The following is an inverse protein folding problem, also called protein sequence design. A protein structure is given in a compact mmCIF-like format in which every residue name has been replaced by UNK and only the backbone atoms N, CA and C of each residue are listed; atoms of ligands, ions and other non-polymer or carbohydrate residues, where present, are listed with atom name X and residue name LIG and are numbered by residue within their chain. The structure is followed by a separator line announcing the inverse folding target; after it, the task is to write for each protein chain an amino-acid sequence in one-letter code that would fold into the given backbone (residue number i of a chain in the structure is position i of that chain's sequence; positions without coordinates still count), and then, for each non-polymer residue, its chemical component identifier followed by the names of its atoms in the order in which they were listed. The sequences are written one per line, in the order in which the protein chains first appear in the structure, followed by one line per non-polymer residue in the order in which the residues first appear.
data_IF_281959299772
#
_entry.id   IF_281959299772
#
_cell.length_a   1.000
_cell.length_b   1.000
_cell.length_c   1.000
_cell.angle_alpha   90.00
_cell.angle_beta   90.00
_cell.angle_gamma   90.00
#
_symmetry.space_group_name_H-M   'P 1'
#
loop_
_entity.id
_entity.type
_entity.pdbx_description
1 polymer ?
#
# COMPACT_ATOMS: atom_id res chain seq x y z
N UNK A 1 29.11 -23.04 -43.21
CA UNK A 1 28.12 -21.42 -43.34
C UNK A 1 28.55 -21.20 -41.58
N UNK A 2 29.83 -20.17 -41.67
CA UNK A 2 30.61 -19.79 -39.98
C UNK A 2 29.64 -19.07 -39.74
N UNK A 3 29.04 -18.90 -38.23
CA UNK A 3 29.02 -17.86 -37.50
C UNK A 3 29.80 -16.68 -37.29
N UNK A 4 29.62 -15.73 -38.12
CA UNK A 4 30.03 -14.50 -37.94
C UNK A 4 29.60 -13.49 -37.38
N UNK A 5 29.39 -13.45 -36.15
CA UNK A 5 27.90 -12.45 -35.20
C UNK A 5 28.85 -12.07 -34.01
N UNK A 6 29.90 -12.90 -33.40
CA UNK A 6 30.46 -13.22 -31.81
C UNK A 6 31.40 -11.86 -32.04
N UNK A 7 31.61 -10.81 -32.70
CA UNK A 7 33.03 -9.84 -32.92
C UNK A 7 32.52 -8.05 -32.33
N UNK A 8 31.03 -8.46 -32.56
CA UNK A 8 30.84 -6.73 -32.32
C UNK A 8 30.90 -6.52 -30.42
N UNK A 9 30.67 -7.55 -29.78
CA UNK A 9 30.30 -7.79 -28.46
C UNK A 9 31.70 -6.43 -27.40
N UNK A 10 33.00 -7.00 -27.56
CA UNK A 10 33.98 -6.61 -26.68
C UNK A 10 34.51 -5.38 -27.06
N UNK A 11 33.69 -4.50 -27.52
CA UNK A 11 34.01 -3.21 -28.20
C UNK A 11 33.24 -2.53 -26.82
N UNK A 12 31.85 -2.70 -27.04
CA UNK A 12 31.02 -1.89 -26.44
C UNK A 12 30.91 -1.66 -24.71
N UNK A 13 30.98 -2.81 -24.68
CA UNK A 13 31.64 -3.00 -23.36
C UNK A 13 32.66 -1.70 -22.60
N UNK A 14 33.36 -1.96 -23.83
CA UNK A 14 34.82 -0.93 -23.35
C UNK A 14 34.43 0.76 -23.34
N UNK A 15 34.05 0.58 -24.15
CA UNK A 15 32.98 2.07 -24.70
C UNK A 15 32.30 2.45 -23.57
N UNK A 16 31.48 2.03 -23.06
CA UNK A 16 30.57 2.20 -21.80
C UNK A 16 31.39 2.32 -20.57
N UNK A 17 32.76 1.67 -20.40
CA UNK A 17 33.73 1.76 -19.61
C UNK A 17 34.35 3.21 -19.24
N UNK A 18 34.57 3.30 -20.78
CA UNK A 18 35.95 4.57 -21.02
C UNK A 18 34.92 5.92 -21.07
N UNK A 19 33.72 6.06 -21.30
CA UNK A 19 32.86 6.82 -21.36
C UNK A 19 32.00 7.43 -19.67
N UNK A 20 31.86 6.68 -18.90
CA UNK A 20 31.58 6.08 -17.38
C UNK A 20 32.69 7.03 -16.60
N UNK A 21 33.92 6.97 -17.03
CA UNK A 21 34.90 7.39 -16.24
C UNK A 21 34.40 8.99 -16.00
N UNK A 22 35.00 9.07 -14.66
CA UNK A 22 34.60 9.66 -13.79
C UNK A 22 36.13 10.72 -13.00
N UNK A 23 36.40 11.72 -13.22
CA UNK A 23 35.98 12.93 -14.27
C UNK A 23 35.90 12.18 -16.15
N UNK A 24 34.88 12.31 -16.68
CA UNK A 24 35.02 12.26 -18.38
C UNK A 24 36.66 13.14 -18.58
N UNK A 25 37.46 12.36 -19.91
CA UNK A 25 38.11 13.33 -20.30
C UNK A 25 38.17 12.99 -21.82
N UNK A 26 37.45 13.58 -22.86
CA UNK A 26 37.79 13.52 -24.20
C UNK A 26 39.02 13.21 -24.64
N UNK A 27 40.01 14.25 -24.24
CA UNK A 27 40.88 13.77 -25.28
C UNK A 27 41.94 12.52 -24.81
N UNK A 28 41.75 11.91 -23.80
CA UNK A 28 42.33 10.93 -23.13
C UNK A 28 41.71 9.67 -24.02
N UNK A 29 40.07 9.77 -24.02
CA UNK A 29 39.36 8.94 -24.60
C UNK A 29 39.82 8.76 -26.24
N UNK A 30 40.30 9.75 -26.50
CA UNK A 30 40.78 9.75 -28.32
C UNK A 30 41.79 9.24 -28.25
N UNK A 31 42.90 9.48 -27.42
CA UNK A 31 44.00 9.02 -27.59
C UNK A 31 44.50 7.60 -27.39
N UNK A 32 43.32 7.15 -26.74
CA UNK A 32 43.47 5.35 -26.09
C UNK A 32 42.44 4.91 -27.60
N UNK A 33 41.36 5.79 -27.61
CA UNK A 33 40.72 5.10 -29.10
C UNK A 33 42.10 4.79 -30.65
N UNK A 34 42.61 5.98 -30.56
CA UNK A 34 43.59 5.57 -31.77
C UNK A 34 44.89 5.09 -31.62
N UNK A 35 45.20 4.74 -29.90
CA UNK A 35 46.23 3.82 -29.52
C UNK A 35 45.44 2.47 -30.12
N UNK A 36 44.60 2.03 -29.86
CA UNK A 36 44.14 0.61 -29.94
C UNK A 36 43.59 0.84 -31.04
N UNK A 37 43.23 1.59 -32.12
CA UNK A 37 43.20 1.36 -33.51
C UNK A 37 44.38 1.47 -34.48
N UNK A 38 45.87 1.90 -33.67
CA UNK A 38 47.04 1.63 -34.48
C UNK A 38 47.97 0.57 -34.25
N UNK A 39 47.31 -0.26 -32.80
CA UNK A 39 47.85 -1.29 -32.02
C UNK A 39 48.91 -1.11 -31.53
N UNK A 40 49.16 0.04 -31.12
CA UNK A 40 50.39 0.37 -30.24
C UNK A 40 51.90 0.60 -31.17
N UNK A 41 51.45 0.54 -32.69
CA UNK A 41 52.58 1.12 -33.60
C UNK A 41 53.15 2.68 -33.75
N UNK A 42 54.52 2.96 -33.35
CA UNK A 42 54.83 3.87 -33.30
C UNK A 42 55.32 4.21 -34.42
N UNK A 43 55.07 5.51 -35.38
CA UNK A 43 55.43 5.74 -36.44
C UNK A 43 55.85 5.59 -37.63
N UNK A 44 56.03 3.99 -38.07
CA UNK A 44 56.76 3.30 -39.16
C UNK A 44 55.72 3.01 -40.50
N UNK A 45 54.16 3.11 -40.28
CA UNK A 45 53.37 2.52 -41.08
C UNK A 45 51.85 3.00 -40.95
N UNK A 46 51.57 4.23 -40.20
CA UNK A 46 50.25 4.94 -39.59
C UNK A 46 50.15 5.76 -41.07
N UNK A 47 49.18 4.49 -42.65
CA UNK A 47 48.86 5.45 -43.32
C UNK A 47 47.77 6.91 -43.05
N UNK A 48 48.09 8.42 -43.21
CA UNK A 48 46.93 8.95 -42.82
C UNK A 48 45.62 8.73 -43.51
N UNK A 49 45.48 7.86 -44.37
CA UNK A 49 44.02 7.66 -44.84
C UNK A 49 43.67 6.48 -44.50
N UNK A 50 44.34 5.83 -43.96
CA UNK A 50 43.68 4.38 -42.77
C UNK A 50 42.95 4.77 -41.66
N UNK A 51 43.93 5.48 -40.75
CA UNK A 51 43.62 6.35 -39.98
C UNK A 51 42.18 7.08 -39.51
N UNK A 52 42.30 8.18 -41.33
CA UNK A 52 40.91 8.54 -41.36
C UNK A 52 39.79 7.97 -41.33
N UNK A 53 39.78 6.63 -42.15
CA UNK A 53 38.64 5.53 -42.48
C UNK A 53 38.09 5.00 -40.67
N UNK A 54 39.29 4.60 -40.17
CA UNK A 54 38.97 4.35 -38.65
C UNK A 54 38.28 5.20 -37.96
N UNK A 55 38.74 5.86 -37.81
CA UNK A 55 37.65 7.17 -37.11
C UNK A 55 36.19 7.58 -37.61
N UNK A 56 36.17 7.42 -38.70
CA UNK A 56 34.97 7.43 -40.02
C UNK A 56 34.02 6.39 -39.08
N UNK A 57 34.85 4.93 -39.19
CA UNK A 57 33.59 3.62 -39.24
C UNK A 57 33.53 4.21 -37.34
N UNK A 58 34.76 4.55 -36.37
CA UNK A 58 34.40 4.70 -34.89
C UNK A 58 33.34 5.87 -34.68
N UNK A 59 34.03 6.88 -35.76
CA UNK A 59 32.30 8.08 -35.21
C UNK A 59 31.01 7.26 -35.62
N UNK A 60 30.74 6.77 -36.60
CA UNK A 60 29.28 6.25 -37.23
C UNK A 60 28.94 5.18 -35.97
N UNK A 61 30.05 3.86 -35.28
CA UNK A 61 29.84 3.35 -33.92
C UNK A 61 29.31 4.15 -32.51
N UNK A 62 29.94 4.98 -32.39
CA UNK A 62 29.00 6.07 -31.48
C UNK A 62 27.88 6.89 -31.48
N UNK A 63 27.72 7.28 -33.36
CA UNK A 63 26.65 7.72 -33.01
C UNK A 63 25.29 6.59 -33.09
N UNK A 64 25.76 5.32 -33.69
CA UNK A 64 24.72 3.96 -33.41
C UNK A 64 24.53 3.86 -31.66
N UNK A 65 25.57 3.92 -31.13
CA UNK A 65 25.91 3.77 -29.63
C UNK A 65 24.51 5.26 -29.01
N UNK A 66 24.91 6.33 -29.18
CA UNK A 66 24.05 7.72 -28.68
C UNK A 66 22.33 7.62 -29.05
N UNK A 67 22.03 6.95 -30.31
CA UNK A 67 20.92 6.62 -30.76
C UNK A 67 20.48 5.35 -29.97
N UNK A 68 21.14 4.29 -29.73
CA UNK A 68 20.64 3.19 -28.65
C UNK A 68 20.28 3.87 -27.37
N UNK A 69 21.20 4.39 -26.66
CA UNK A 69 21.35 5.17 -25.27
C UNK A 69 19.67 6.00 -25.03
N UNK A 70 19.88 6.95 -26.69
CA UNK A 70 18.47 7.73 -26.60
C UNK A 70 17.32 7.27 -26.83
N UNK A 71 17.30 6.00 -27.50
CA UNK A 71 15.81 5.28 -27.22
C UNK A 71 15.69 4.98 -26.43
N UNK A 72 16.63 3.80 -24.97
CA UNK A 72 16.91 3.39 -24.16
C UNK A 72 15.99 4.39 -23.03
N UNK A 73 16.56 5.65 -23.24
CA UNK A 73 16.30 7.20 -22.21
C UNK A 73 14.64 7.12 -22.72
N UNK A 74 14.54 7.16 -23.43
CA UNK A 74 12.98 7.78 -23.93
C UNK A 74 12.01 6.38 -23.48
N UNK A 75 12.24 5.40 -24.02
CA UNK A 75 11.53 3.83 -23.72
C UNK A 75 11.34 4.56 -22.18
N UNK A 76 12.70 4.28 -20.88
CA UNK A 76 12.69 4.78 -19.45
C UNK A 76 11.68 5.72 -19.07
N UNK A 77 11.82 7.01 -19.85
CA UNK A 77 11.19 8.14 -19.71
C UNK A 77 9.78 8.23 -19.63
N UNK A 78 9.18 7.44 -21.20
CA UNK A 78 7.70 6.72 -21.05
C UNK A 78 7.00 5.61 -20.66
N UNK A 79 7.64 5.29 -20.14
CA UNK A 79 7.33 3.90 -19.07
C UNK A 79 7.12 4.65 -17.77
N UNK A 80 8.12 5.35 -17.19
CA UNK A 80 8.09 6.13 -15.60
C UNK A 80 6.48 7.33 -15.77
N UNK A 81 6.56 7.63 -16.76
CA UNK A 81 5.39 8.95 -17.20
C UNK A 81 4.15 8.06 -17.13
N UNK A 82 4.16 6.67 -17.70
CA UNK A 82 2.63 6.01 -18.00
C UNK A 82 2.61 5.08 -16.44
N UNK A 83 3.63 4.86 -16.04
CA UNK A 83 3.49 4.49 -14.11
C UNK A 83 3.19 5.51 -13.23
N UNK A 84 3.57 6.63 -13.55
CA UNK A 84 3.02 7.85 -12.32
C UNK A 84 1.49 8.28 -12.76
N UNK A 85 1.48 7.62 -13.90
CA UNK A 85 -0.16 8.33 -14.43
C UNK A 85 -1.29 7.28 -13.70
N UNK A 86 -0.78 6.17 -13.97
CA UNK A 86 -1.34 4.54 -13.33
C UNK A 86 -1.26 4.54 -11.69
N UNK A 87 -0.34 5.45 -11.14
CA UNK A 87 -0.09 5.04 -9.93
C UNK A 87 -0.93 6.72 -9.28
N UNK A 88 -1.31 7.80 -9.81
CA UNK A 88 -1.91 8.93 -9.25
C UNK A 88 -3.26 8.38 -9.79
N UNK A 89 -4.02 8.04 -10.91
CA UNK A 89 -5.08 7.28 -11.04
C UNK A 89 -5.44 6.57 -9.76
N UNK A 90 -5.05 5.28 -9.53
CA UNK A 90 -5.20 4.68 -8.53
C UNK A 90 -5.51 5.57 -7.31
N UNK A 91 -4.25 6.36 -6.86
CA UNK A 91 -4.59 6.94 -5.75
C UNK A 91 -5.31 7.38 -5.34
N UNK A 92 -6.08 8.41 -6.51
CA UNK A 92 -6.92 9.66 -6.80
C UNK A 92 -8.42 8.47 -5.97
N UNK A 93 -8.71 7.41 -7.20
CA UNK A 93 -9.61 6.07 -7.10
C UNK A 93 -9.35 5.55 -5.32
N UNK A 94 -8.65 5.00 -4.98
CA UNK A 94 -8.57 4.52 -3.49
C UNK A 94 -8.67 6.25 -2.55
N UNK A 95 -8.54 7.39 -2.82
CA UNK A 95 -8.50 8.54 -1.94
C UNK A 95 -10.08 8.58 -1.73
N UNK A 96 -11.12 8.60 -3.20
CA UNK A 96 -12.46 8.74 -3.18
C UNK A 96 -12.82 7.77 -2.80
N UNK A 97 -12.78 6.37 -2.42
CA UNK A 97 -13.41 4.98 -1.99
C UNK A 97 -12.90 5.39 -0.31
N UNK A 98 -11.95 5.45 0.10
CA UNK A 98 -11.79 5.77 1.03
C UNK A 98 -12.71 7.17 1.94
N UNK A 99 -12.92 7.96 1.19
CA UNK A 99 -14.01 9.17 1.32
C UNK A 99 -15.31 8.77 1.64
N UNK A 100 -15.96 8.05 0.63
CA UNK A 100 -17.40 6.99 0.45
C UNK A 100 -17.50 6.41 2.00
N UNK A 101 -16.51 5.48 2.00
CA UNK A 101 -16.21 4.64 3.71
C UNK A 101 -16.58 5.17 4.43
N UNK A 102 -15.37 6.12 4.69
CA UNK A 102 -15.50 7.11 5.85
C UNK A 102 -16.97 7.86 5.92
N UNK A 103 -17.93 8.52 4.99
CA UNK A 103 -19.18 8.48 5.09
C UNK A 103 -19.75 7.90 5.59
N UNK A 104 -19.95 6.50 4.91
CA UNK A 104 -20.49 5.56 5.52
C UNK A 104 -20.49 4.97 6.90
N UNK A 105 -19.52 5.26 7.43
CA UNK A 105 -18.77 5.12 9.29
C UNK A 105 -19.44 6.07 9.62
N UNK A 106 -19.60 7.47 9.45
CA UNK A 106 -20.24 8.51 10.31
C UNK A 106 -21.70 8.26 10.45
N UNK A 107 -22.19 7.92 9.13
CA UNK A 107 -24.04 7.44 9.12
C UNK A 107 -24.28 6.39 9.89
N UNK A 108 -23.20 5.50 10.37
CA UNK A 108 -23.51 4.06 11.19
C UNK A 108 -23.21 4.92 12.51
N UNK A 109 -22.15 5.80 12.52
CA UNK A 109 -22.14 6.01 13.93
C UNK A 109 -23.11 6.80 14.79
N UNK A 110 -24.10 7.76 13.51
CA UNK A 110 -25.03 8.48 13.97
C UNK A 110 -26.29 7.72 14.11
N UNK A 111 -26.64 6.66 13.52
CA UNK A 111 -27.46 5.76 13.83
C UNK A 111 -27.53 4.44 15.23
N UNK A 112 -26.06 4.11 15.22
CA UNK A 112 -25.46 3.39 16.48
C UNK A 112 -25.69 4.44 17.65
N UNK A 113 -25.16 5.72 17.56
CA UNK A 113 -25.81 6.98 18.59
C UNK A 113 -27.40 7.01 19.01
N UNK A 114 -28.08 7.20 17.75
CA UNK A 114 -29.88 7.29 17.75
C UNK A 114 -30.48 6.08 18.48
N UNK A 115 -30.12 4.97 18.19
CA UNK A 115 -30.06 3.54 18.55
C UNK A 115 -29.84 3.41 20.09
N UNK A 116 -28.77 3.47 20.24
CA UNK A 116 -28.14 4.18 21.85
C UNK A 116 -29.12 4.69 22.75
N UNK A 117 -29.55 5.64 22.02
CA UNK A 117 -30.36 6.81 23.17
C UNK A 117 -31.56 6.16 23.20
N UNK A 118 -32.17 5.46 21.99
CA UNK A 118 -33.66 5.14 22.66
C UNK A 118 -33.40 3.76 23.40
N UNK A 119 -32.90 2.87 23.38
CA UNK A 119 -32.71 1.87 24.16
C UNK A 119 -32.76 2.19 25.71
N UNK A 120 -31.79 3.36 26.03
CA UNK A 120 -31.35 3.65 27.78
C UNK A 120 -33.01 4.37 27.88
N UNK A 121 -33.75 5.32 26.61
CA UNK A 121 -34.54 5.78 27.05
C UNK A 121 -35.87 4.67 27.27
N UNK A 122 -35.99 3.67 26.58
CA UNK A 122 -37.30 2.84 26.74
C UNK A 122 -36.83 1.81 27.78
N UNK A 123 -35.38 1.67 28.38
CA UNK A 123 -34.49 1.54 29.82
C UNK A 123 -35.68 1.94 30.45
N UNK A 124 -35.46 3.28 30.90
CA UNK A 124 -35.94 4.10 31.52
C UNK A 124 -37.33 4.06 31.76
N UNK A 125 -38.37 4.33 30.76
CA UNK A 125 -39.29 3.71 30.84
C UNK A 125 -40.16 2.44 31.34
N UNK A 126 -39.35 0.98 30.86
CA UNK A 126 -39.57 -0.03 31.40
C UNK A 126 -39.80 0.32 33.45
N UNK A 127 -38.18 0.45 33.48
CA UNK A 127 -37.68 0.48 34.95
C UNK A 127 -39.27 1.37 35.67
N UNK A 128 -39.71 2.02 35.48
CA UNK A 128 -40.81 3.21 35.47
C UNK A 128 -42.06 2.61 35.75
N UNK A 129 -42.44 1.85 35.13
CA UNK A 129 -43.68 1.12 35.34
C UNK A 129 -43.08 -0.38 36.00
N UNK A 130 -42.32 -1.14 35.77
CA UNK A 130 -41.89 -2.37 36.72
C UNK A 130 -41.78 -2.00 37.94
N UNK A 131 -41.14 -0.74 38.81
CA UNK A 131 -40.98 -0.91 39.79
C UNK A 131 -42.31 -0.26 41.24
N UNK A 132 -43.35 0.11 40.31
CA UNK A 132 -44.40 0.35 41.22
C UNK A 132 -44.94 -1.39 41.01
N UNK A 133 -45.41 -1.97 39.65
CA UNK A 133 -45.54 -3.10 39.77
C UNK A 133 -45.09 -3.93 40.77
N UNK A 134 -43.59 -4.42 40.70
CA UNK A 134 -42.85 -4.45 41.45
C UNK A 134 -43.89 -4.97 43.58
N UNK A 135 -43.32 -3.36 43.45
CA UNK A 135 -43.80 -2.88 45.09
C UNK A 135 -45.71 -3.54 45.05
N UNK A 136 -46.73 -3.05 44.44
CA UNK A 136 -47.48 -3.54 44.10
C UNK A 136 -47.85 -4.91 44.56
N UNK A 137 -46.65 -6.04 43.62
CA UNK A 137 -46.85 -7.31 44.22
C UNK A 137 -46.30 -7.45 45.36
N UNK A 138 -44.90 -7.33 46.20
CA UNK A 138 -44.50 -7.28 46.98
C UNK A 138 -45.23 -6.97 48.05
N UNK A 139 -46.20 -6.25 48.17
CA UNK A 139 -47.17 -5.70 48.92
C UNK A 139 -48.53 -6.39 49.23
N UNK A 140 -49.11 -7.19 47.69
CA UNK A 140 -49.91 -8.26 47.73
C UNK A 140 -49.64 -9.24 47.82
N UNK A 141 -48.38 -9.57 48.14
CA UNK A 141 -47.51 -11.31 48.59
C UNK A 141 -47.38 -11.17 50.25
N UNK A 142 -47.25 -9.67 50.93
CA UNK A 142 -47.51 -9.13 52.53
C UNK A 142 -48.59 -9.42 52.73
N UNK A 143 -49.87 -8.88 52.10
CA UNK A 143 -50.99 -8.89 52.44
C UNK A 143 -51.81 -10.47 52.49
N UNK A 144 -51.47 -11.55 52.02
CA UNK A 144 -51.74 -12.80 51.90
C UNK A 144 -50.71 -13.26 53.02
N UNK A 145 -49.67 -13.41 53.22
CA UNK A 145 -48.91 -13.68 54.40
C UNK A 145 -49.88 -13.33 55.55
N UNK A 146 -50.22 -11.83 55.56
CA UNK A 146 -50.88 -11.91 57.24
C UNK A 146 -52.24 -12.38 57.11
N UNK A 147 -52.94 -12.35 55.87
CA UNK A 147 -54.43 -13.06 56.13
C UNK A 147 -53.98 -14.59 56.69
N UNK A 148 -53.10 -15.28 56.24
CA UNK A 148 -52.52 -16.66 56.23
C UNK A 148 -52.67 -16.23 57.90
N UNK A 149 -51.53 -15.65 58.48
CA UNK A 149 -50.98 -15.46 59.92
C UNK A 149 -52.82 -15.21 60.82
N UNK A 150 -53.34 -14.88 60.37
CA UNK A 150 -54.75 -13.80 61.14
C UNK A 150 -55.75 -15.64 61.05
N UNK A 151 -55.90 -16.39 60.27
CA UNK A 151 -56.87 -17.53 60.23
C UNK A 151 -55.99 -18.25 61.61
N UNK A 152 -56.86 -17.95 62.61
CA UNK A 152 -56.29 -18.95 63.70
C UNK A 152 -56.86 -20.25 63.84
N UNK A 153 -57.46 -20.96 63.04
CA UNK A 153 -58.19 -22.58 62.76
C UNK A 153 -57.66 -22.74 61.59
N UNK A 154 -56.27 -22.88 60.86
CA UNK A 154 -55.60 -23.27 59.71
C UNK A 154 -53.77 -23.47 59.93
N UNK A 155 -53.83 -24.45 59.65
CA UNK A 155 -52.59 -24.85 59.46
C UNK A 155 -51.61 -23.75 59.06
N UNK A 156 -50.42 -23.38 59.46
CA UNK A 156 -49.31 -22.30 58.25
C UNK A 156 -48.71 -23.09 57.41
N UNK A 157 -48.99 -22.94 55.71
CA UNK A 157 -48.25 -23.65 54.79
C UNK A 157 -47.09 -22.70 53.98
N UNK A 158 -47.38 -21.75 54.54
CA UNK A 158 -46.08 -20.94 53.41
C UNK A 158 -44.78 -21.12 54.39
N UNK A 159 -43.48 -21.33 53.70
CA UNK A 159 -42.39 -21.57 54.10
C UNK A 159 -41.56 -20.04 54.90
N UNK A 160 -42.38 -19.28 54.66
CA UNK A 160 -42.04 -18.29 55.50
C UNK A 160 -42.45 -18.49 57.27
N UNK A 161 -43.09 -18.89 57.23
CA UNK A 161 -43.69 -19.04 58.84
C UNK A 161 -43.43 -20.44 59.13
N UNK A 162 -42.62 -20.95 58.43
CA UNK A 162 -42.17 -22.87 58.88
C UNK A 162 -41.00 -22.79 58.85
N UNK A 163 -40.00 -22.84 59.95
CA UNK A 163 -38.81 -23.07 59.75
C UNK A 163 -38.26 -24.61 59.25
N UNK A 164 -37.61 -24.53 58.33
CA UNK A 164 -37.04 -25.89 57.51
C UNK A 164 -36.34 -26.66 58.27
N UNK A 165 -35.19 -25.88 59.33
CA UNK A 165 -34.21 -26.70 60.03
C UNK A 165 -34.70 -26.74 61.64
N UNK A 166 -35.75 -26.88 62.21
CA UNK A 166 -36.53 -27.53 63.16
C UNK A 166 -37.44 -28.97 63.39
#
# INVERSE_FOLDING_TARGET
MSNNQSQQQPYFATYIQDLEQDPFDAIDFVERLAWRMTGGRDQEGVDAAFLKNKFEEEIGSLQLLSEQFQSKINALEQQQNNEKTNYLDTLSRLHDKNGESLEKLKQLDGTMQTVSAKVVHLGDQLESVHAPRARAFEALQLMRHFDEFLLVDQALHSDIFVDPDR
#
